data_IF_398073481437
#
_entry.id   IF_398073481437
#
_cell.length_a   1.000
_cell.length_b   1.000
_cell.length_c   1.000
_cell.angle_alpha   90.00
_cell.angle_beta   90.00
_cell.angle_gamma   90.00
#
_symmetry.space_group_name_H-M   'P 1'
#
loop_
_entity.id
_entity.type
_entity.pdbx_description
1 polymer ?
#
# COMPACT_ATOMS: atom_id res chain seq x y z
N UNK A 1 -19.05 25.57 -19.76
CA UNK A 1 -17.87 26.35 -19.80
C UNK A 1 -17.45 24.92 -18.84
N UNK A 2 -16.55 24.51 -19.22
CA UNK A 2 -15.38 23.20 -18.10
C UNK A 2 -16.23 21.90 -17.92
N UNK A 3 -16.54 21.14 -19.04
CA UNK A 3 -16.50 19.75 -18.14
C UNK A 3 -15.47 18.87 -17.20
N UNK A 4 -15.65 19.57 -15.80
CA UNK A 4 -15.43 19.31 -15.03
C UNK A 4 -15.49 17.60 -14.63
N UNK A 5 -16.00 16.33 -15.16
CA UNK A 5 -16.02 15.34 -15.01
C UNK A 5 -15.60 14.75 -15.88
N UNK A 6 -14.38 15.17 -17.08
CA UNK A 6 -13.41 14.47 -17.30
C UNK A 6 -11.77 14.66 -17.01
N UNK A 7 -12.26 15.03 -15.78
CA UNK A 7 -10.56 15.28 -15.10
C UNK A 7 -10.60 14.68 -13.77
N UNK A 8 -11.58 14.30 -13.22
CA UNK A 8 -11.50 13.52 -11.66
C UNK A 8 -10.90 12.30 -11.78
N UNK A 9 -10.86 11.54 -12.91
CA UNK A 9 -9.91 10.01 -12.33
C UNK A 9 -8.61 10.08 -12.43
N UNK A 10 -8.18 11.51 -12.65
CA UNK A 10 -6.48 11.46 -12.64
C UNK A 10 -5.98 11.59 -11.41
N UNK A 11 -6.63 12.70 -10.36
CA UNK A 11 -5.90 12.44 -8.89
C UNK A 11 -5.91 11.38 -8.32
N UNK A 12 -6.56 10.33 -8.18
CA UNK A 12 -7.12 9.18 -7.51
C UNK A 12 -5.85 8.31 -8.12
N UNK A 13 -5.91 8.31 -9.29
CA UNK A 13 -4.89 7.29 -9.96
C UNK A 13 -3.02 7.76 -9.54
N UNK A 14 -2.97 8.76 -8.80
CA UNK A 14 -1.58 9.27 -8.54
C UNK A 14 -1.42 8.46 -7.31
N UNK A 15 -1.93 8.55 -6.33
CA UNK A 15 -2.17 7.58 -4.99
C UNK A 15 -2.40 6.17 -5.59
N UNK A 16 -2.75 5.58 -6.36
CA UNK A 16 -2.69 4.10 -6.47
C UNK A 16 -1.12 3.91 -6.77
N UNK A 17 -0.37 4.99 -7.50
CA UNK A 17 0.81 4.86 -8.05
C UNK A 17 1.80 4.75 -6.60
N UNK A 18 1.47 5.49 -5.98
CA UNK A 18 2.27 5.82 -4.61
C UNK A 18 2.08 4.74 -3.46
N UNK A 19 0.81 3.87 -3.77
CA UNK A 19 0.80 2.91 -2.55
C UNK A 19 1.29 1.56 -3.29
N UNK A 20 1.37 1.46 -4.80
CA UNK A 20 2.03 0.33 -5.07
C UNK A 20 3.40 0.28 -4.73
N UNK A 21 4.32 0.85 -4.87
CA UNK A 21 5.61 1.64 -4.77
C UNK A 21 5.78 1.11 -2.55
N UNK A 22 4.63 1.14 -1.78
CA UNK A 22 4.22 1.48 -0.62
C UNK A 22 4.54 0.08 0.07
N UNK A 23 5.65 0.05 1.00
CA UNK A 23 5.84 -1.46 1.30
C UNK A 23 6.80 -1.40 2.95
N UNK A 24 6.18 0.06 3.34
CA UNK A 24 6.31 -0.10 5.07
C UNK A 24 6.28 -1.49 5.66
N UNK A 25 5.30 -1.44 6.17
CA UNK A 25 4.71 -2.81 6.79
C UNK A 25 5.52 -3.72 6.84
N UNK A 26 6.13 -4.25 5.55
CA UNK A 26 6.66 -5.70 5.57
C UNK A 26 8.79 -4.88 5.74
N UNK A 27 9.08 -4.04 5.50
CA UNK A 27 10.22 -3.22 5.86
C UNK A 27 11.14 -4.01 6.76
N UNK A 28 10.74 -3.29 8.12
CA UNK A 28 10.55 -3.63 9.31
C UNK A 28 11.39 -5.24 9.60
N UNK A 29 9.77 -6.39 10.06
CA UNK A 29 10.20 -7.81 9.76
C UNK A 29 11.39 -7.84 8.78
N UNK A 30 11.52 -7.68 7.22
CA UNK A 30 12.22 -8.38 6.63
C UNK A 30 14.02 -7.75 6.93
N UNK A 31 14.07 -6.74 7.53
CA UNK A 31 15.18 -6.17 8.17
C UNK A 31 15.87 -6.76 9.01
N UNK A 32 15.13 -7.46 10.10
CA UNK A 32 15.18 -8.10 11.19
C UNK A 32 15.18 -9.42 11.06
N UNK A 33 15.15 -10.08 9.98
CA UNK A 33 15.30 -11.36 9.35
C UNK A 33 16.47 -11.78 8.93
N UNK A 34 16.94 -10.39 8.08
CA UNK A 34 18.61 -10.67 7.59
C UNK A 34 19.58 -11.04 8.13
N UNK A 35 20.76 -11.34 7.45
CA UNK A 35 22.29 -11.66 7.84
C UNK A 35 22.39 -10.49 8.75
N UNK A 36 22.62 -9.70 7.82
CA UNK A 36 23.51 -8.17 7.93
C UNK A 36 22.50 -7.00 7.88
N UNK A 37 21.68 -6.56 8.50
CA UNK A 37 21.06 -5.68 8.77
C UNK A 37 21.45 -4.42 8.11
N UNK A 38 22.26 -4.29 8.90
CA UNK A 38 22.95 -2.40 8.42
C UNK A 38 23.46 -2.51 7.02
N UNK A 39 23.54 -3.71 6.08
CA UNK A 39 23.31 -3.39 4.69
C UNK A 39 21.85 -2.94 4.15
N UNK A 40 20.80 -3.17 4.64
CA UNK A 40 19.45 -2.67 4.31
C UNK A 40 19.18 -1.10 3.56
N UNK A 41 19.75 -0.57 4.45
CA UNK A 41 20.08 1.44 4.06
C UNK A 41 20.88 1.50 3.33
N UNK A 42 21.42 0.56 2.96
CA UNK A 42 23.28 1.44 2.28
C UNK A 42 22.60 2.14 0.63
N UNK A 43 23.53 2.82 0.70
CA UNK A 43 23.52 3.48 -0.79
C UNK A 43 22.83 2.28 -2.00
N UNK A 44 23.56 1.18 -2.00
CA UNK A 44 23.08 -0.20 -3.11
C UNK A 44 22.85 -0.97 -1.65
N UNK A 45 21.96 -0.57 -1.11
CA UNK A 45 21.29 -1.74 -0.02
C UNK A 45 20.18 -2.42 -0.66
N UNK A 46 19.93 -3.33 0.07
CA UNK A 46 18.67 -4.51 -0.39
C UNK A 46 17.49 -3.79 -0.53
N UNK A 47 17.38 -2.65 -0.09
CA UNK A 47 15.85 -1.63 -0.46
C UNK A 47 15.87 -1.01 -1.35
N UNK A 48 17.30 -0.13 -1.80
CA UNK A 48 17.41 0.41 -2.88
C UNK A 48 17.34 -0.05 -4.33
N UNK A 49 17.39 -1.45 -4.95
CA UNK A 49 17.79 -1.96 -5.51
C UNK A 49 16.66 -2.29 -5.48
N UNK A 50 15.53 -3.37 -4.63
CA UNK A 50 14.17 -3.49 -4.49
C UNK A 50 13.32 -2.35 -5.31
N UNK A 51 13.52 -1.17 -4.46
CA UNK A 51 12.50 -0.27 -4.89
C UNK A 51 12.92 0.46 -6.71
N UNK A 52 14.26 0.22 -7.20
CA UNK A 52 14.62 1.14 -8.48
C UNK A 52 14.20 -0.76 -9.49
N UNK A 53 14.54 -1.93 -9.12
CA UNK A 53 13.58 -2.81 -10.11
C UNK A 53 12.49 -2.93 -10.14
N UNK A 54 11.35 -2.73 -9.08
CA UNK A 54 10.26 -2.56 -8.98
C UNK A 54 9.49 -1.65 -9.41
N UNK A 55 10.32 -0.58 -9.96
CA UNK A 55 9.48 1.12 -10.29
C UNK A 55 10.05 0.52 -12.03
N UNK A 56 11.44 0.21 -12.51
CA UNK A 56 11.32 -0.48 -13.77
C UNK A 56 10.23 -0.92 -14.48
N UNK A 57 10.60 -2.29 -13.40
CA UNK A 57 9.26 -3.50 -14.05
C UNK A 57 7.66 -2.61 -13.78
N UNK A 58 7.70 -1.87 -13.10
CA UNK A 58 6.39 -1.05 -13.18
C UNK A 58 6.24 0.16 -14.18
N UNK A 59 7.07 1.02 -14.21
CA UNK A 59 6.96 1.51 -15.73
C UNK A 59 7.42 0.58 -17.46
N UNK A 60 7.75 -0.22 -17.09
CA UNK A 60 7.90 -0.78 -18.63
C UNK A 60 6.41 -1.55 -18.76
N UNK A 61 5.81 -2.69 -17.88
CA UNK A 61 4.37 -2.84 -17.95
C UNK A 61 3.60 -1.70 -18.42
N UNK A 62 3.70 -0.65 -17.58
CA UNK A 62 2.88 0.10 -17.31
C UNK A 62 2.71 0.82 -18.88
N UNK A 63 3.69 1.50 -19.71
CA UNK A 63 3.55 2.14 -20.54
C UNK A 63 3.81 0.89 -21.84
N UNK A 64 3.65 -0.38 -22.03
CA UNK A 64 3.47 -1.11 -22.54
C UNK A 64 2.01 -1.60 -22.88
N UNK A 65 1.53 -1.45 -21.61
CA UNK A 65 -0.14 -1.69 -21.50
C UNK A 65 -0.90 -0.27 -21.84
N UNK A 66 -0.38 0.78 -21.39
CA UNK A 66 -0.71 2.04 -21.89
C UNK A 66 -0.56 2.07 -23.64
N UNK A 67 0.17 1.66 -23.87
CA UNK A 67 0.55 1.96 -25.75
C UNK A 67 -0.54 1.08 -26.50
N UNK A 68 -0.60 -0.24 -25.83
CA UNK A 68 -1.80 -0.97 -26.65
C UNK A 68 -3.39 -0.47 -25.80
N UNK A 69 -3.58 -0.52 -25.31
CA UNK A 69 -5.09 -0.06 -24.38
C UNK A 69 -5.49 1.24 -25.03
N UNK A 70 -4.83 2.24 -25.05
CA UNK A 70 -5.19 3.49 -24.95
C UNK A 70 -6.06 3.92 -23.51
N UNK A 71 -6.96 5.04 -23.81
CA UNK A 71 -7.77 5.33 -22.89
C UNK A 71 -9.23 4.29 -22.68
N UNK A 72 -8.81 2.97 -23.21
CA UNK A 72 -10.10 2.08 -22.62
C UNK A 72 -9.72 1.18 -21.82
N UNK A 73 -8.28 1.15 -21.03
CA UNK A 73 -7.19 0.72 -20.21
C UNK A 73 -8.39 0.73 -18.87
N UNK A 74 -8.86 -0.43 -18.33
CA UNK A 74 -9.21 -0.61 -16.81
C UNK A 74 -8.33 -0.58 -16.36
N UNK A 75 -9.13 -0.78 -14.56
CA UNK A 75 -8.09 -0.18 -13.41
C UNK A 75 -7.17 -1.57 -13.21
N UNK A 76 -7.17 -2.78 -13.57
CA UNK A 76 -6.56 -3.90 -14.08
C UNK A 76 -6.08 -4.18 -15.50
N UNK A 77 -4.44 -4.07 -15.76
CA UNK A 77 -3.84 -3.92 -17.36
C UNK A 77 -4.53 -5.78 -16.98
N UNK A 78 -5.29 -6.69 -16.33
CA UNK A 78 -5.30 -8.32 -16.70
C UNK A 78 -6.32 -8.78 -16.97
N UNK A 79 -7.48 -7.48 -16.61
CA UNK A 79 -9.03 -7.25 -17.26
C UNK A 79 -8.93 -6.65 -18.75
N UNK A 80 -8.19 -6.08 -19.57
CA UNK A 80 -8.00 -6.00 -21.18
C UNK A 80 -7.84 -7.06 -21.54
N UNK A 81 -7.53 -8.10 -21.19
CA UNK A 81 -6.93 -9.34 -21.67
C UNK A 81 -7.52 -9.94 -22.36
N UNK A 82 -7.53 -9.99 -23.97
CA UNK A 82 -8.69 -10.89 -24.35
C UNK A 82 -8.90 -12.16 -24.06
N UNK A 83 -10.03 -12.82 -23.85
CA UNK A 83 -10.49 -13.96 -23.24
C UNK A 83 -10.54 -15.01 -24.23
N UNK A 84 -10.11 -14.79 -25.49
CA UNK A 84 -10.29 -15.64 -26.38
C UNK A 84 -8.91 -16.67 -26.37
N UNK A 85 -7.51 -15.77 -26.21
CA UNK A 85 -6.20 -16.29 -26.46
C UNK A 85 -6.22 -17.18 -25.37
N UNK A 86 -5.00 -18.11 -25.97
CA UNK A 86 -4.74 -18.89 -24.72
C UNK A 86 -3.41 -18.44 -24.54
N UNK A 87 -2.96 -17.55 -24.60
CA UNK A 87 -1.19 -16.83 -24.05
C UNK A 87 -2.02 -15.77 -23.11
N UNK A 88 -3.04 -15.11 -23.50
CA UNK A 88 -4.05 -14.43 -22.41
C UNK A 88 -4.83 -15.06 -20.94
N UNK A 89 -5.26 -15.82 -21.26
CA UNK A 89 -6.12 -16.80 -20.36
C UNK A 89 -4.29 -17.62 -19.50
N UNK A 90 -3.18 -18.07 -19.43
CA UNK A 90 -2.10 -18.27 -19.15
C UNK A 90 -1.84 -17.22 -18.19
N UNK A 91 -1.63 -15.81 -18.60
CA UNK A 91 -1.16 -14.61 -18.22
C UNK A 91 -2.12 -14.41 -16.63
N UNK A 92 -3.48 -14.26 -17.11
CA UNK A 92 -4.71 -14.45 -15.98
C UNK A 92 -4.21 -15.65 -14.49
N UNK A 93 -3.97 -16.86 -15.14
CA UNK A 93 -3.54 -17.84 -14.48
C UNK A 93 -2.78 -17.20 -13.26
N UNK A 94 -1.76 -17.38 -14.26
CA UNK A 94 -0.56 -17.42 -13.55
C UNK A 94 -0.33 -15.73 -12.12
N UNK A 95 -0.97 -14.67 -12.90
CA UNK A 95 -1.33 -13.88 -12.15
C UNK A 95 -2.19 -14.24 -10.95
N UNK A 96 -3.19 -14.99 -11.13
CA UNK A 96 -3.91 -15.61 -9.75
C UNK A 96 -3.36 -16.52 -9.11
N UNK A 97 -2.35 -17.49 -9.43
CA UNK A 97 -1.44 -17.96 -8.62
C UNK A 97 -0.53 -17.03 -8.09
N UNK A 98 0.17 -15.96 -8.24
CA UNK A 98 0.88 -15.10 -7.48
C UNK A 98 0.16 -14.11 -7.09
N UNK A 99 -1.07 -13.93 -6.73
CA UNK A 99 -1.96 -13.06 -6.14
C UNK A 99 -2.20 -14.45 -4.73
N UNK A 100 -2.19 -15.33 -4.77
CA UNK A 100 -2.42 -16.39 -3.83
C UNK A 100 -0.91 -16.63 -2.82
N UNK A 101 -0.10 -16.84 -3.79
CA UNK A 101 1.06 -16.46 -2.76
C UNK A 101 1.73 -15.22 -1.99
N UNK A 102 1.27 -14.27 -2.56
CA UNK A 102 1.56 -12.97 -2.39
C UNK A 102 0.50 -12.76 -0.84
N UNK A 103 -0.37 -13.40 -1.23
CA UNK A 103 -1.71 -13.16 0.09
C UNK A 103 -1.20 -13.70 1.16
N UNK A 104 -0.22 -15.04 1.07
CA UNK A 104 0.30 -15.27 1.97
C UNK A 104 1.52 -14.89 3.18
N UNK A 105 1.92 -13.75 2.21
CA UNK A 105 3.54 -12.96 2.69
C UNK A 105 2.35 -11.30 3.44
N UNK A 106 1.59 -11.06 2.55
CA UNK A 106 0.51 -9.96 3.50
C UNK A 106 -0.03 -10.09 4.37
N UNK A 107 -0.34 -11.53 5.15
CA UNK A 107 -0.83 -11.78 6.45
C UNK A 107 0.40 -11.93 6.98
N UNK A 108 1.95 -12.32 6.98
CA UNK A 108 3.17 -12.59 8.14
C UNK A 108 2.95 -11.34 9.00
N UNK A 109 2.75 -10.52 8.70
CA UNK A 109 2.90 -8.98 8.98
C UNK A 109 1.86 -8.49 10.04
N UNK A 110 0.20 -8.83 9.50
CA UNK A 110 -1.08 -8.57 10.71
C UNK A 110 -0.54 -9.77 11.72
N UNK A 111 -0.38 -10.89 11.61
CA UNK A 111 -0.42 -11.63 12.06
C UNK A 111 0.69 -12.04 13.16
N UNK A 112 2.42 -11.56 13.06
CA UNK A 112 3.06 -10.88 13.98
C UNK A 112 2.39 -9.98 15.17
N UNK A 113 2.12 -9.13 14.19
CA UNK A 113 1.75 -7.92 15.36
C UNK A 113 0.52 -8.11 16.34
N UNK A 114 -0.47 -9.33 15.90
CA UNK A 114 -1.50 -9.56 16.79
C UNK A 114 -1.21 -10.04 17.55
N UNK A 115 -0.29 -11.45 17.19
CA UNK A 115 -0.02 -12.34 17.87
C UNK A 115 1.17 -11.81 19.33
N UNK A 116 2.05 -10.61 19.10
CA UNK A 116 3.10 -10.32 20.06
C UNK A 116 1.61 -9.04 21.32
N UNK A 117 0.61 -9.03 20.24
CA UNK A 117 -0.52 -8.43 21.75
C UNK A 117 -1.55 -9.08 22.24
N UNK A 118 -1.57 -10.56 21.70
CA UNK A 118 -2.64 -10.97 22.17
C UNK A 118 -2.05 -12.71 22.67
N UNK A 119 -1.07 -13.20 21.96
CA UNK A 119 -0.26 -14.06 22.80
C UNK A 119 0.20 -14.45 24.33
N UNK A 120 0.15 -13.91 24.42
CA UNK A 120 0.95 -13.05 25.98
C UNK A 120 -0.78 -13.85 27.54
N UNK A 121 -1.66 -13.30 26.42
CA UNK A 121 -2.81 -13.71 26.90
C UNK A 121 -3.44 -15.42 26.96
N UNK A 122 -2.80 -15.88 25.92
CA UNK A 122 -3.54 -17.34 25.61
C UNK A 122 -2.56 -18.39 26.08
N UNK A 123 -2.88 -19.35 26.70
CA UNK A 123 -2.86 -20.64 27.47
C UNK A 123 -1.82 -21.57 26.05
N UNK A 124 -0.41 -21.66 26.22
CA UNK A 124 0.34 -22.71 25.53
C UNK A 124 -0.35 -23.33 24.52
N UNK A 125 -0.98 -24.23 25.00
CA UNK A 125 -1.93 -25.41 24.71
C UNK A 125 -3.20 -24.95 23.87
N UNK A 126 -3.14 -23.99 23.46
CA UNK A 126 -4.13 -23.32 22.69
C UNK A 126 -3.34 -22.24 21.52
N UNK A 127 -2.52 -22.87 21.55
CA UNK A 127 -1.75 -21.81 20.35
C UNK A 127 -1.75 -21.95 18.86
N UNK A 128 -1.90 -23.04 18.55
CA UNK A 128 -2.11 -23.40 17.51
C UNK A 128 -3.70 -23.35 16.99
N UNK A 129 -4.39 -23.46 17.72
CA UNK A 129 -6.25 -23.21 17.46
C UNK A 129 -6.05 -21.71 17.19
N UNK A 130 -6.11 -20.52 18.47
CA UNK A 130 -5.81 -19.65 18.30
C UNK A 130 -5.34 -18.83 17.27
N UNK A 131 -3.95 -19.60 16.67
CA UNK A 131 -3.36 -18.65 15.41
C UNK A 131 -4.19 -19.02 14.29
N UNK A 132 -4.67 -20.13 14.36
CA UNK A 132 -5.59 -20.73 12.97
C UNK A 132 -7.22 -19.98 12.99
N UNK A 133 -7.31 -19.75 14.36
CA UNK A 133 -8.91 -18.58 14.80
C UNK A 133 -8.33 -16.97 13.81
N UNK A 134 -7.38 -16.31 14.51
CA UNK A 134 -6.85 -15.06 14.08
C UNK A 134 -6.62 -14.99 12.50
N UNK A 135 -5.59 -16.22 11.93
CA UNK A 135 -5.83 -16.24 10.21
C UNK A 135 -7.39 -16.55 9.52
N UNK A 136 -8.42 -17.18 10.62
CA UNK A 136 -9.18 -17.66 9.80
C UNK A 136 -10.43 -15.66 9.29
N UNK A 137 -10.29 -15.88 10.85
CA UNK A 137 -10.85 -14.56 10.75
C UNK A 137 -10.46 -13.00 9.96
N UNK A 138 -9.09 -12.90 10.18
CA UNK A 138 -8.62 -11.82 8.70
C UNK A 138 -9.31 -12.62 7.47
N UNK A 139 -9.04 -13.53 7.13
CA UNK A 139 -9.46 -14.48 5.91
C UNK A 139 -11.10 -13.44 5.51
N UNK A 140 -11.49 -14.01 6.60
CA UNK A 140 -13.09 -13.52 6.28
C UNK A 140 -13.63 -12.22 5.87
N UNK A 141 -12.73 -11.43 6.73
CA UNK A 141 -12.86 -10.18 6.76
C UNK A 141 -12.27 -9.68 5.31
N UNK A 142 -11.49 -10.04 4.49
CA UNK A 142 -11.00 -9.52 3.54
C UNK A 142 -11.90 -10.32 2.65
N UNK A 143 -13.06 -11.34 2.70
CA UNK A 143 -13.64 -11.80 1.83
C UNK A 143 -15.07 -10.66 2.40
N UNK A 144 -15.06 -10.41 3.23
CA UNK A 144 -15.92 -9.49 3.45
C UNK A 144 -16.10 -8.30 2.85
N UNK A 145 -14.89 -7.53 2.77
CA UNK A 145 -14.55 -6.31 2.07
C UNK A 145 -14.67 -6.65 0.56
N UNK A 146 -13.79 -7.74 -0.34
CA UNK A 146 -14.22 -8.14 -1.84
C UNK A 146 -15.58 -7.79 -2.15
N UNK A 147 -16.30 -8.41 -1.49
CA UNK A 147 -18.23 -8.56 -1.50
C UNK A 147 -18.15 -6.96 -1.62
N UNK A 148 -18.24 -6.38 -0.84
CA UNK A 148 -18.14 -4.91 -0.86
C UNK A 148 -18.29 -3.74 -1.85
N UNK A 149 -17.23 -4.22 -2.37
CA UNK A 149 -16.20 -3.28 -3.00
C UNK A 149 -16.31 -3.50 -4.61
N UNK A 150 -17.16 -2.95 -5.25
CA UNK A 150 -17.78 -3.29 -6.84
C UNK A 150 -16.42 -2.70 -7.47
N UNK A 151 -15.83 -1.89 -7.50
CA UNK A 151 -14.55 -1.53 -8.44
C UNK A 151 -13.41 -1.47 -7.48
N UNK A 152 -12.49 -1.80 -7.79
CA UNK A 152 -10.56 -2.04 -6.66
C UNK A 152 -10.31 -0.36 -6.87
N UNK A 153 -9.97 0.26 -7.98
CA UNK A 153 -9.44 1.26 -8.33
C UNK A 153 -9.89 2.64 -7.35
N UNK A 154 -11.20 3.06 -7.45
CA UNK A 154 -11.61 4.17 -6.21
C UNK A 154 -10.93 3.73 -4.66
N UNK A 155 -10.75 2.29 -4.31
CA UNK A 155 -10.53 1.49 -2.99
C UNK A 155 -9.30 1.65 -2.66
N UNK A 156 -8.51 1.34 -4.07
CA UNK A 156 -6.84 1.42 -3.95
C UNK A 156 -6.68 3.01 -3.69
N UNK A 157 -7.12 3.80 -4.18
CA UNK A 157 -7.25 5.12 -4.11
C UNK A 157 -6.90 6.07 -2.56
N UNK A 158 -8.22 5.66 -2.09
CA UNK A 158 -8.85 5.59 -0.85
C UNK A 158 -7.59 4.98 0.07
N UNK A 159 -7.17 3.30 0.24
CA UNK A 159 -6.37 2.86 1.15
C UNK A 159 -5.05 4.11 1.33
N UNK A 160 -5.09 4.18 -0.06
CA UNK A 160 -3.28 4.68 -0.46
C UNK A 160 -3.19 5.94 -0.05
N UNK A 161 -4.29 7.00 -0.15
CA UNK A 161 -4.28 8.02 0.10
C UNK A 161 -4.15 8.46 2.13
N UNK A 162 -4.82 7.21 2.62
CA UNK A 162 -4.81 7.20 4.24
C UNK A 162 -4.01 6.50 4.91
N UNK A 163 -3.66 5.21 4.08
CA UNK A 163 -2.42 4.85 4.63
C UNK A 163 -1.06 4.97 4.12
N UNK A 164 -1.02 5.81 2.88
CA UNK A 164 0.75 6.76 2.69
C UNK A 164 0.88 7.97 3.45
N UNK A 165 0.10 8.55 4.07
CA UNK A 165 -0.30 9.81 5.02
C UNK A 165 -0.05 9.30 6.22
N UNK A 166 -0.83 8.35 6.94
CA UNK A 166 -0.52 7.96 7.92
C UNK A 166 1.28 7.32 8.21
N UNK A 167 1.41 6.31 7.68
CA UNK A 167 2.51 5.41 7.25
C UNK A 167 3.63 6.19 6.92
N UNK A 168 3.86 6.63 6.06
CA UNK A 168 4.90 7.11 5.20
C UNK A 168 5.52 8.75 5.41
N UNK A 169 4.36 9.23 5.91
CA UNK A 169 4.94 10.94 6.25
C UNK A 169 4.48 11.15 7.81
N UNK A 170 3.25 11.11 8.19
CA UNK A 170 2.59 11.31 9.73
C UNK A 170 3.79 10.82 10.96
N UNK A 171 3.92 9.10 10.44
CA UNK A 171 4.73 8.29 11.31
C UNK A 171 6.47 8.51 11.56
N UNK A 172 7.01 8.86 10.27
CA UNK A 172 8.62 9.46 10.62
C UNK A 172 8.63 10.94 11.19
N UNK A 173 7.37 11.81 11.04
CA UNK A 173 7.33 12.85 11.38
C UNK A 173 7.09 12.91 13.12
N UNK A 174 6.54 12.13 13.31
CA UNK A 174 5.87 12.06 14.61
C UNK A 174 7.44 11.06 15.13
N UNK A 175 8.10 10.47 15.23
CA UNK A 175 8.85 9.63 15.47
C UNK A 175 9.93 10.77 15.27
N UNK A 176 10.30 11.16 14.43
CA UNK A 176 11.51 12.37 14.62
C UNK A 176 11.64 13.58 15.46
N UNK A 177 10.09 14.16 15.70
CA UNK A 177 9.57 14.81 16.74
C UNK A 177 9.84 14.59 18.36
N UNK A 178 9.44 13.09 18.53
CA UNK A 178 9.49 12.73 20.00
C UNK A 178 10.72 12.19 20.03
N UNK A 179 11.92 11.59 19.06
CA UNK A 179 13.18 11.49 19.81
C UNK A 179 14.04 12.78 19.89
N UNK A 180 13.67 13.77 19.19
CA UNK A 180 14.48 14.88 19.36
C UNK A 180 14.14 15.76 20.71
N UNK A 181 12.73 15.85 21.29
CA UNK A 181 12.50 16.45 22.37
C UNK A 181 13.20 15.89 23.84
N UNK A 182 13.85 16.95 24.28
CA UNK A 182 13.17 18.46 24.37
C UNK A 182 14.27 19.59 23.73
N UNK A 183 15.65 18.34 23.49
CA UNK A 183 16.97 19.50 23.45
C UNK A 183 17.44 19.77 22.22
N UNK A 184 17.37 18.67 20.98
CA UNK A 184 18.14 18.44 19.89
C UNK A 184 16.99 18.86 18.83
N UNK A 185 16.38 19.93 18.86
CA UNK A 185 16.11 20.95 17.89
C UNK A 185 16.92 21.63 16.77
N UNK A 186 18.42 21.37 16.84
CA UNK A 186 19.00 22.29 15.50
C UNK A 186 18.91 23.90 15.80
N UNK A 187 19.75 24.28 15.06
CA UNK A 187 19.93 25.93 15.48
C UNK A 187 18.44 26.46 14.87
N UNK A 188 17.74 27.54 15.79
CA UNK A 188 16.44 28.36 15.66
C UNK A 188 15.89 27.32 15.44
N UNK A 189 15.29 25.97 15.85
CA UNK A 189 14.48 25.16 15.55
C UNK A 189 13.76 24.81 14.58
N UNK A 190 14.38 24.88 13.31
CA UNK A 190 14.28 24.72 11.84
C UNK A 190 13.40 23.02 11.43
N UNK A 191 14.51 22.22 12.02
CA UNK A 191 13.63 20.70 12.49
C UNK A 191 12.41 20.79 13.19
N UNK A 192 11.57 21.85 13.56
CA UNK A 192 10.42 21.77 14.34
C UNK A 192 9.79 22.06 13.00
N UNK A 193 10.06 23.26 12.36
CA UNK A 193 9.10 23.69 11.44
C UNK A 193 8.99 22.64 10.26
N UNK A 194 10.19 22.16 10.09
CA UNK A 194 9.86 21.43 8.77
C UNK A 194 9.11 19.83 9.41
N UNK A 195 9.42 19.49 10.29
CA UNK A 195 8.21 18.52 10.59
C UNK A 195 6.97 19.27 10.44
N UNK A 196 6.83 20.74 11.35
CA UNK A 196 5.26 20.65 11.40
C UNK A 196 4.46 20.84 10.13
N UNK A 197 5.46 21.67 8.61
CA UNK A 197 5.71 21.35 7.76
C UNK A 197 5.00 20.13 6.95
N UNK A 198 5.87 19.36 6.93
CA UNK A 198 5.82 17.81 6.63
C UNK A 198 4.39 17.31 7.45
N UNK A 199 3.92 17.55 8.58
CA UNK A 199 2.54 17.04 9.24
C UNK A 199 1.71 17.84 8.39
N UNK A 200 1.34 18.92 8.54
CA UNK A 200 0.66 19.72 7.51
C UNK A 200 0.34 19.28 6.09
N UNK A 201 1.27 18.82 5.67
CA UNK A 201 1.58 18.33 3.83
C UNK A 201 0.69 16.86 4.18
N UNK A 202 1.06 16.28 5.54
CA UNK A 202 0.30 14.94 4.93
C UNK A 202 -1.23 14.72 5.84
N UNK A 203 -1.56 16.03 6.25
CA UNK A 203 -2.71 16.11 6.75
C UNK A 203 -3.56 16.59 5.12
N UNK A 204 -2.99 17.14 4.43
CA UNK A 204 -3.72 17.57 3.07
C UNK A 204 -3.83 16.43 1.94
N UNK A 205 -2.97 16.15 1.99
CA UNK A 205 -2.72 14.64 1.60
C UNK A 205 -4.37 13.60 1.95
N UNK A 206 -4.68 13.61 3.37
CA UNK A 206 -5.07 12.86 3.62
C UNK A 206 -6.72 13.41 3.23
N UNK A 207 -7.04 14.81 3.65
CA UNK A 207 -8.00 15.17 3.21
C UNK A 207 -8.41 15.32 1.67
N UNK A 208 -7.66 15.74 1.01
CA UNK A 208 -7.97 15.73 -0.64
C UNK A 208 -7.76 13.96 -0.73
N UNK A 209 -6.97 13.47 -0.45
CA UNK A 209 -6.85 11.80 -1.46
C UNK A 209 -8.32 11.37 -0.88
N UNK A 210 -8.60 11.36 0.50
CA UNK A 210 -10.11 11.02 0.67
C UNK A 210 -11.33 11.65 0.43
N UNK A 211 -11.09 12.79 0.67
CA UNK A 211 -12.19 13.70 -0.48
C UNK A 211 -12.64 13.27 -1.69
N UNK A 212 -11.46 13.00 -2.63
CA UNK A 212 -11.61 12.43 -4.26
C UNK A 212 -12.13 10.88 -4.09
N UNK A 213 -11.57 10.34 -3.28
CA UNK A 213 -11.84 8.94 -3.39
C UNK A 213 -13.42 8.57 -3.01
N UNK A 214 -13.53 8.86 -1.96
CA UNK A 214 -15.53 8.94 -1.53
C UNK A 214 -16.17 9.68 -2.54
N UNK A 215 -15.79 10.68 -3.10
CA UNK A 215 -16.85 11.29 -4.33
C UNK A 215 -16.94 10.08 -5.64
N UNK A 216 -15.70 9.45 -5.94
CA UNK A 216 -15.68 8.56 -7.09
C UNK A 216 -16.53 7.12 -6.67
N UNK A 217 -16.27 6.91 -5.07
CA UNK A 217 -17.32 5.43 -4.21
C UNK A 217 -18.40 5.86 -4.34
N UNK A 218 -19.00 7.29 -4.01
CA UNK A 218 -20.37 7.36 -4.15
C UNK A 218 -21.30 7.32 -5.80
N UNK A 219 -20.44 7.97 -6.10
CA UNK A 219 -20.36 7.92 -8.07
C UNK A 219 -20.89 6.73 -8.91
N UNK A 220 -20.24 5.30 -7.76
CA UNK A 220 -20.32 4.13 -8.62
C UNK A 220 -21.63 3.36 -8.11
N UNK A 221 -22.18 4.40 -6.72
CA UNK A 221 -23.65 3.67 -6.35
C UNK A 221 -24.81 4.53 -6.32
N UNK A 222 -24.26 5.71 -7.50
CA UNK A 222 -25.48 6.15 -7.66
C UNK A 222 -26.17 5.56 -9.12
#
# INVERSE_FOLDING_TARGET
>A
MIDVCGQRPQICRHFSAVYAIEGIGIVLPVENKMKHPQHFLHRFGVLNIAICSITILYNITGFFGYALYGEETKGSITLNLPNDQILAKSTQLLAAVAIIFTTGLYYYVPMEILWRKIGHRIPEARYNLAQTGIRFAILVANVGLAMLVPQLEPFIGFVGSIGSATLALMTPVVLDTIFRWPHDFGWMRWQLVKNAVLGLFALLILGVGTYFSMLDIIAIYE
#
